data_IF_926636006103
#
_entry.id   IF_926636006103
#
_cell.length_a   1.000
_cell.length_b   1.000
_cell.length_c   1.000
_cell.angle_alpha   90.00
_cell.angle_beta   90.00
_cell.angle_gamma   90.00
#
_symmetry.space_group_name_H-M   'P 1'
#
loop_
_entity.id
_entity.type
_entity.pdbx_description
1 polymer ?
#
# COMPACT_ATOMS: atom_id res chain seq x y z
N UNK A 1 -31.13 22.35 -42.46
CA UNK A 1 -31.24 21.81 -41.63
C UNK A 1 -31.83 22.31 -40.12
N UNK A 2 -33.42 21.25 -40.29
CA UNK A 2 -34.44 22.19 -39.58
C UNK A 2 -34.56 22.11 -38.69
N UNK A 3 -34.89 23.13 -36.97
CA UNK A 3 -35.05 23.26 -36.43
C UNK A 3 -35.68 22.32 -35.46
N UNK A 4 -36.93 21.64 -35.34
CA UNK A 4 -37.45 20.90 -35.51
C UNK A 4 -36.85 18.97 -35.13
N UNK A 5 -35.67 19.11 -36.38
CA UNK A 5 -34.83 17.98 -36.26
C UNK A 5 -33.76 18.41 -34.90
N UNK A 6 -33.30 19.02 -34.93
CA UNK A 6 -32.26 19.03 -33.78
C UNK A 6 -32.73 19.40 -32.58
N UNK A 7 -33.86 19.37 -32.34
CA UNK A 7 -34.54 19.53 -31.39
C UNK A 7 -35.13 18.07 -30.40
N UNK A 8 -35.58 17.43 -31.49
CA UNK A 8 -35.59 15.86 -31.38
C UNK A 8 -34.51 15.04 -30.88
N UNK A 9 -32.93 15.28 -32.08
CA UNK A 9 -32.28 14.85 -31.79
C UNK A 9 -31.49 15.22 -30.47
N UNK A 10 -31.66 16.35 -29.49
CA UNK A 10 -30.96 16.62 -28.17
C UNK A 10 -32.17 15.78 -27.41
N UNK A 11 -33.77 15.64 -27.46
CA UNK A 11 -34.50 14.94 -26.83
C UNK A 11 -33.96 13.19 -26.92
N UNK A 12 -33.98 13.01 -27.64
CA UNK A 12 -33.72 11.43 -27.93
C UNK A 12 -32.38 11.29 -27.07
N UNK A 13 -31.17 12.43 -27.32
CA UNK A 13 -30.19 11.99 -26.53
C UNK A 13 -30.20 12.35 -25.41
N UNK A 14 -30.82 13.13 -24.71
CA UNK A 14 -31.45 13.68 -23.62
C UNK A 14 -31.85 11.85 -22.67
N UNK A 15 -32.89 11.25 -23.62
CA UNK A 15 -33.55 10.36 -22.98
C UNK A 15 -32.14 8.75 -22.68
N UNK A 16 -31.23 8.95 -23.66
CA UNK A 16 -30.40 8.19 -23.83
C UNK A 16 -29.24 8.23 -22.63
N UNK A 17 -29.15 9.11 -22.46
CA UNK A 17 -28.31 9.61 -21.34
C UNK A 17 -28.77 9.68 -19.70
N UNK A 18 -30.17 9.92 -19.91
CA UNK A 18 -30.90 8.85 -18.88
C UNK A 18 -31.23 7.29 -18.48
N UNK A 19 -31.30 7.30 -19.59
CA UNK A 19 -31.29 5.50 -19.55
C UNK A 19 -29.60 4.84 -19.57
N UNK A 20 -28.87 5.22 -20.07
CA UNK A 20 -27.78 5.16 -19.40
C UNK A 20 -27.36 4.93 -17.93
N UNK A 21 -27.57 6.22 -17.48
CA UNK A 21 -27.48 6.66 -16.01
C UNK A 21 -27.93 5.62 -15.09
N UNK A 22 -29.43 5.26 -15.55
CA UNK A 22 -30.84 4.47 -14.68
C UNK A 22 -29.35 3.23 -15.11
N UNK A 23 -29.35 2.43 -16.12
CA UNK A 23 -28.55 1.33 -16.13
C UNK A 23 -27.18 1.32 -16.02
N UNK A 24 -26.70 2.45 -15.34
CA UNK A 24 -25.04 2.25 -14.44
C UNK A 24 -25.71 2.01 -12.84
N UNK A 25 -26.78 3.08 -12.47
CA UNK A 25 -27.27 2.81 -11.52
C UNK A 25 -27.72 1.40 -10.99
N UNK A 26 -28.43 0.58 -11.86
CA UNK A 26 -29.40 -0.34 -11.68
C UNK A 26 -27.97 -1.61 -11.67
N UNK A 27 -26.87 -1.29 -12.76
CA UNK A 27 -25.31 -1.83 -12.75
C UNK A 27 -24.82 -1.71 -11.49
N UNK A 28 -24.74 -1.28 -10.39
CA UNK A 28 -24.51 -1.66 -8.92
C UNK A 28 -24.88 -2.67 -8.50
N UNK A 29 -23.92 -3.50 -8.27
CA UNK A 29 -24.09 -5.46 -7.28
C UNK A 29 -24.92 -4.71 -6.56
N UNK A 30 -25.78 -5.36 -6.24
CA UNK A 30 -26.31 -5.77 -4.30
C UNK A 30 -25.01 -6.88 -4.20
N UNK A 31 -24.14 -6.08 -3.57
CA UNK A 31 -22.44 -6.81 -3.02
C UNK A 31 -23.42 -7.46 -1.53
N UNK A 32 -23.16 -8.84 -1.82
CA UNK A 32 -22.97 -9.93 -0.29
C UNK A 32 -21.83 -8.97 0.37
N UNK A 33 -21.87 -8.87 1.92
CA UNK A 33 -21.25 -7.74 2.82
C UNK A 33 -19.86 -8.74 2.74
N UNK A 34 -19.60 -9.89 2.33
CA UNK A 34 -18.43 -10.65 2.40
C UNK A 34 -17.65 -10.86 0.99
N UNK A 35 -17.60 -10.25 -0.06
CA UNK A 35 -17.45 -9.75 -1.82
C UNK A 35 -16.61 -8.33 -1.48
N UNK A 36 -15.10 -9.10 -1.22
CA UNK A 36 -14.29 -7.39 -1.30
C UNK A 36 -13.80 -7.21 -3.30
N UNK A 37 -14.98 -6.98 -3.83
CA UNK A 37 -14.45 -6.50 -4.90
C UNK A 37 -14.31 -5.04 -4.94
N UNK A 38 -13.52 -4.67 -4.87
CA UNK A 38 -13.15 -3.04 -4.74
C UNK A 38 -13.91 -2.35 -6.18
N UNK A 39 -15.10 -1.44 -5.94
CA UNK A 39 -15.46 -0.45 -6.84
C UNK A 39 -14.69 1.03 -7.36
N UNK A 40 -13.28 -0.15 -7.75
CA UNK A 40 -12.25 0.38 -8.24
C UNK A 40 -12.14 0.18 -9.77
N UNK A 41 -11.91 0.99 -10.64
CA UNK A 41 -12.06 0.92 -12.11
C UNK A 41 -10.61 0.99 -12.76
N UNK A 42 -9.66 0.58 -11.55
CA UNK A 42 -8.22 -0.24 -11.66
C UNK A 42 -8.11 -1.76 -11.40
N UNK A 43 -8.48 -2.85 -12.38
CA UNK A 43 -8.83 -4.12 -12.38
C UNK A 43 -7.26 -4.24 -11.52
N UNK A 44 -7.27 -4.88 -10.27
CA UNK A 44 -5.85 -5.59 -9.74
C UNK A 44 -4.89 -6.39 -10.55
N UNK A 45 -3.67 -5.59 -10.44
CA UNK A 45 -2.35 -6.20 -11.31
C UNK A 45 -1.76 -7.56 -11.19
N UNK A 46 -2.67 -8.62 -11.69
CA UNK A 46 -2.58 -9.59 -12.66
C UNK A 46 -2.12 -11.05 -12.18
N UNK A 47 -1.28 -10.73 -10.53
CA UNK A 47 -0.64 -12.22 -10.49
C UNK A 47 -1.27 -12.79 -8.84
N UNK A 48 -1.88 -11.89 -7.84
CA UNK A 48 -2.57 -12.53 -6.57
C UNK A 48 -3.88 -12.24 -6.80
N UNK A 49 -4.69 -13.93 -6.38
CA UNK A 49 -6.12 -13.83 -6.80
C UNK A 49 -6.56 -12.54 -5.96
N UNK A 50 -7.61 -11.86 -5.90
CA UNK A 50 -8.42 -10.74 -4.67
C UNK A 50 -9.40 -12.03 -3.91
N UNK A 51 -8.72 -12.43 -3.08
CA UNK A 51 -10.03 -13.62 -2.04
C UNK A 51 -9.52 -13.50 -0.91
N UNK A 52 -10.28 -13.68 0.04
CA UNK A 52 -10.43 -14.17 1.31
C UNK A 52 -9.19 -14.70 1.32
N UNK A 53 -9.35 -15.74 1.13
CA UNK A 53 -8.19 -17.00 1.83
C UNK A 53 -6.31 -16.23 0.85
N UNK A 54 -6.54 -15.52 -0.02
CA UNK A 54 -5.40 -15.65 -0.28
C UNK A 54 -4.68 -14.20 0.27
N UNK A 55 -5.85 -12.96 0.84
CA UNK A 55 -5.38 -12.22 1.97
C UNK A 55 -5.00 -12.35 3.39
N UNK A 56 -5.52 -13.76 4.04
CA UNK A 56 -5.70 -14.16 4.57
C UNK A 56 -3.96 -15.26 5.09
N UNK A 57 -3.78 -15.57 4.35
CA UNK A 57 -2.32 -16.58 3.77
C UNK A 57 -1.20 -15.61 4.10
N UNK A 58 -1.47 -14.17 3.07
CA UNK A 58 -0.59 -13.50 2.94
C UNK A 58 -0.21 -12.88 4.20
N UNK A 59 -1.37 -12.28 5.36
CA UNK A 59 -1.31 -11.63 6.45
C UNK A 59 -1.01 -12.47 7.49
N UNK A 60 -1.19 -14.24 7.37
CA UNK A 60 -0.65 -15.19 8.45
C UNK A 60 1.12 -14.91 7.80
N UNK A 61 1.86 -14.81 7.01
CA UNK A 61 2.89 -15.59 6.73
C UNK A 61 3.67 -14.03 6.64
N UNK A 62 3.39 -12.93 6.82
CA UNK A 62 3.73 -11.55 6.87
C UNK A 62 3.77 -11.78 8.33
N UNK A 63 2.90 -11.97 9.12
CA UNK A 63 3.10 -12.10 10.75
C UNK A 63 3.80 -13.16 11.28
N UNK A 64 3.90 -14.13 10.81
CA UNK A 64 4.83 -15.05 11.31
C UNK A 64 6.35 -15.10 10.82
N UNK A 65 6.40 -14.07 10.27
CA UNK A 65 7.72 -13.20 9.73
C UNK A 65 8.34 -12.17 10.24
N UNK A 66 7.53 -11.38 10.67
CA UNK A 66 7.67 -10.34 11.79
C UNK A 66 7.81 -10.72 13.17
N UNK A 67 7.06 -12.23 13.50
CA UNK A 67 7.64 -12.46 14.81
C UNK A 67 8.76 -12.98 14.67
N UNK A 68 9.02 -13.86 14.00
CA UNK A 68 10.97 -15.12 13.75
C UNK A 68 11.53 -13.79 14.18
N UNK A 69 11.30 -12.85 13.15
CA UNK A 69 12.51 -11.33 13.06
C UNK A 69 12.21 -10.44 13.92
N UNK A 70 11.26 -10.17 15.24
CA UNK A 70 11.10 -9.90 16.38
C UNK A 70 11.75 -10.41 17.56
N UNK A 71 11.28 -11.52 17.60
CA UNK A 71 12.31 -12.08 18.76
C UNK A 71 13.77 -12.62 18.87
N UNK A 72 14.40 -12.69 17.51
CA UNK A 72 15.43 -12.47 16.97
C UNK A 72 16.23 -11.29 16.90
N UNK A 73 15.59 -10.76 16.82
CA UNK A 73 15.90 -9.07 17.50
C UNK A 73 15.44 -8.64 18.69
N UNK A 74 14.64 -9.12 19.99
CA UNK A 74 14.66 -8.87 21.04
C UNK A 74 15.89 -9.99 21.80
N UNK A 75 16.42 -10.98 21.35
CA UNK A 75 16.93 -11.98 21.78
C UNK A 75 18.53 -11.58 21.23
N UNK A 76 18.74 -10.17 20.62
CA UNK A 76 19.92 -9.76 20.57
C UNK A 76 20.83 -10.89 19.23
N UNK A 77 20.14 -11.33 18.54
CA UNK A 77 20.43 -12.62 17.77
C UNK A 77 20.64 -14.05 18.15
N UNK A 78 20.96 -15.09 17.53
CA UNK A 78 21.34 -15.99 18.06
C UNK A 78 22.89 -16.50 17.95
N UNK A 79 23.56 -17.20 18.46
CA UNK A 79 24.81 -17.67 18.82
C UNK A 79 25.28 -18.48 18.01
N UNK A 80 24.31 -19.34 17.87
CA UNK A 80 24.52 -20.62 16.90
C UNK A 80 24.82 -20.64 15.18
N UNK A 81 24.48 -18.72 14.85
CA UNK A 81 24.66 -19.03 13.35
C UNK A 81 25.13 -17.58 13.23
N UNK A 82 26.11 -17.46 12.95
CA UNK A 82 26.98 -15.91 12.19
C UNK A 82 26.16 -15.14 11.74
N UNK A 83 24.99 -15.42 10.61
CA UNK A 83 24.54 -14.24 9.90
C UNK A 83 23.34 -14.03 11.17
N UNK A 84 22.76 -14.41 12.21
CA UNK A 84 21.48 -14.39 13.00
C UNK A 84 22.45 -13.32 13.56
N UNK A 85 21.84 -12.15 12.95
CA UNK A 85 21.60 -10.89 13.81
C UNK A 85 20.82 -10.11 14.50
N UNK A 86 20.59 -9.44 15.45
CA UNK A 86 19.29 -8.71 15.75
C UNK A 86 19.47 -7.48 14.84
N UNK A 87 20.16 -7.04 13.64
CA UNK A 87 20.02 -6.02 12.92
C UNK A 87 19.31 -6.59 11.69
N UNK A 88 19.71 -7.98 11.56
CA UNK A 88 18.78 -8.46 9.99
C UNK A 88 17.47 -9.03 10.87
N UNK A 89 17.39 -9.45 12.13
CA UNK A 89 15.74 -9.81 12.60
C UNK A 89 14.63 -8.61 12.37
N UNK A 90 15.60 -7.37 12.94
CA UNK A 90 14.58 -6.20 12.74
C UNK A 90 14.27 -5.55 11.30
N UNK A 91 15.43 -5.99 10.16
CA UNK A 91 14.90 -5.72 8.97
C UNK A 91 14.18 -6.33 8.27
N UNK A 92 14.00 -7.81 8.40
CA UNK A 92 13.00 -8.62 8.83
C UNK A 92 11.92 -8.18 8.89
N UNK A 93 12.18 -7.93 10.60
CA UNK A 93 10.38 -7.65 10.99
C UNK A 93 10.00 -6.20 10.50
N UNK A 94 10.50 -5.44 10.31
CA UNK A 94 10.46 -4.11 9.53
C UNK A 94 10.11 -4.26 8.69
N UNK A 95 10.37 -4.69 7.35
CA UNK A 95 10.13 -5.29 6.05
C UNK A 95 8.66 -5.85 6.35
N UNK A 96 8.25 -6.87 6.84
CA UNK A 96 7.04 -7.62 7.48
C UNK A 96 6.07 -6.32 7.81
N UNK A 97 6.61 -6.13 8.79
CA UNK A 97 5.35 -4.81 9.13
C UNK A 97 5.18 -3.80 8.39
N UNK A 98 5.95 -3.18 7.92
CA UNK A 98 5.35 -2.24 6.37
C UNK A 98 4.56 -2.74 5.24
N UNK A 99 4.67 -3.74 5.04
CA UNK A 99 3.75 -4.75 4.08
C UNK A 99 2.05 -5.05 4.72
N UNK A 100 2.42 -5.06 5.92
CA UNK A 100 0.80 -5.43 6.45
C UNK A 100 0.66 -4.23 6.80
N UNK A 101 1.60 -3.11 7.37
CA UNK A 101 0.68 -2.04 7.96
C UNK A 101 -0.10 -1.31 6.79
N UNK A 102 0.53 -1.15 5.34
CA UNK A 102 -0.14 -0.81 4.12
C UNK A 102 -1.51 -0.99 4.15
N UNK A 103 -1.65 -2.57 4.26
CA UNK A 103 -3.14 -3.34 4.13
C UNK A 103 -3.77 -3.00 5.19
N UNK A 104 -3.15 -2.85 6.48
CA UNK A 104 -4.13 -2.73 7.61
C UNK A 104 -4.43 -0.99 7.65
N UNK A 105 -4.52 -0.03 7.07
CA UNK A 105 -4.71 1.58 7.40
C UNK A 105 -5.07 1.26 6.19
N UNK A 106 -5.20 0.69 4.73
CA UNK A 106 -5.68 0.59 3.21
C UNK A 106 -7.03 -0.04 3.86
N UNK A 107 -7.83 -0.96 4.59
CA UNK A 107 -8.52 -1.36 5.05
C UNK A 107 -9.11 -1.00 6.38
N UNK A 108 -8.35 0.11 7.20
CA UNK A 108 -9.40 0.82 8.37
C UNK A 108 -9.79 2.20 7.53
N UNK A 109 -9.19 2.60 6.85
CA UNK A 109 -9.35 4.04 6.08
C UNK A 109 -10.07 4.37 4.64
N UNK A 110 -9.59 3.43 4.14
CA UNK A 110 -9.97 2.99 2.38
C UNK A 110 -10.63 2.03 1.67
N UNK A 111 -11.32 1.41 2.14
CA UNK A 111 -12.04 -0.07 2.10
C UNK A 111 -12.65 -0.10 0.85
N UNK A 112 -13.17 1.02 0.14
CA UNK A 112 -13.57 0.68 -1.77
C UNK A 112 -12.28 0.75 -2.37
N UNK A 113 -10.91 0.63 -2.25
CA UNK A 113 -9.70 0.11 -2.62
C UNK A 113 -8.67 -0.67 -1.96
N UNK A 114 -9.07 -1.51 -1.17
CA UNK A 114 -8.46 -2.52 -0.34
C UNK A 114 -8.97 -3.85 -1.16
N UNK A 115 -7.48 -4.33 -1.47
CA UNK A 115 -7.77 -5.30 -1.85
C UNK A 115 -5.94 -5.68 -1.24
N UNK A 116 -5.34 -7.09 -1.93
CA UNK A 116 -4.57 -8.18 -1.89
C UNK A 116 -3.35 -7.37 -2.55
N UNK A 117 -3.28 -6.27 -3.53
CA UNK A 117 -3.00 -5.39 -4.33
C UNK A 117 -2.24 -4.90 -2.90
N UNK A 118 -2.90 -4.13 -2.03
CA UNK A 118 -2.44 -2.93 -0.66
C UNK A 118 -1.85 -3.75 0.36
N UNK A 119 -1.36 -4.91 0.10
CA UNK A 119 0.05 -5.10 0.91
C UNK A 119 1.26 -4.77 -0.04
N UNK A 120 0.88 -3.99 -1.01
CA UNK A 120 2.66 -3.49 -1.78
C UNK A 120 3.50 -4.46 -1.70
N UNK A 121 3.40 -5.82 -2.11
CA UNK A 121 4.42 -6.89 -2.09
C UNK A 121 4.94 -6.56 -3.60
N UNK A 122 3.75 -6.33 -4.63
CA UNK A 122 4.14 -6.41 -6.20
C UNK A 122 4.25 -4.92 -6.63
N UNK A 123 5.70 -4.28 -6.18
CA UNK A 123 6.11 -3.23 -6.39
C UNK A 123 7.27 -3.24 -7.47
N UNK A 124 7.06 -3.94 -8.30
CA UNK A 124 7.92 -4.08 -9.12
C UNK A 124 8.86 -4.95 -8.98
N UNK A 125 9.71 -5.46 -9.72
CA UNK A 125 11.52 -6.03 -10.05
C UNK A 125 12.38 -5.53 -9.73
N UNK A 126 12.48 -3.97 -9.70
CA UNK A 126 13.24 -3.19 -9.26
C UNK A 126 13.10 -3.19 -7.92
N UNK A 127 11.89 -3.22 -7.45
CA UNK A 127 12.11 -3.15 -5.69
C UNK A 127 12.88 -4.55 -4.95
N UNK A 128 12.21 -5.43 -5.58
CA UNK A 128 12.98 -6.51 -4.72
C UNK A 128 14.55 -7.00 -5.43
N UNK A 129 15.09 -6.03 -6.54
CA UNK A 129 16.30 -6.45 -6.53
C UNK A 129 17.24 -5.31 -5.36
N UNK A 130 16.48 -4.36 -5.13
CA UNK A 130 16.98 -3.31 -4.43
C UNK A 130 17.25 -3.84 -2.88
N UNK A 131 15.82 -4.52 -2.52
CA UNK A 131 15.91 -5.09 -1.13
C UNK A 131 17.22 -6.10 -1.30
N UNK A 132 17.06 -7.00 -2.34
CA UNK A 132 18.24 -7.94 -1.87
C UNK A 132 19.51 -7.92 -2.54
N UNK A 133 19.78 -6.76 -2.94
CA UNK A 133 21.12 -6.05 -2.95
C UNK A 133 21.75 -5.51 -1.66
N UNK A 134 20.58 -4.99 -1.45
CA UNK A 134 20.83 -4.54 0.56
C UNK A 134 21.66 -5.65 1.49
N UNK A 135 20.47 -6.63 1.30
CA UNK A 135 20.86 -8.01 2.12
C UNK A 135 21.70 -8.74 1.43
N UNK A 136 22.19 -9.01 0.50
CA UNK A 136 23.35 -9.02 -0.10
C UNK A 136 24.76 -8.35 0.37
N UNK A 137 24.50 -7.03 0.46
CA UNK A 137 25.83 -5.61 0.62
C UNK A 137 25.80 -6.68 2.47
N UNK A 138 24.57 -6.49 2.79
CA UNK A 138 25.05 -6.69 4.61
C UNK A 138 25.38 -7.82 5.00
N UNK A 139 25.13 -9.12 4.44
CA UNK A 139 25.39 -9.96 4.88
C UNK A 139 27.24 -10.44 4.19
N UNK A 140 27.84 -9.86 3.18
CA UNK A 140 28.93 -9.14 2.93
C UNK A 140 29.70 -8.80 3.95
N UNK A 141 29.57 -7.68 4.20
CA UNK A 141 30.22 -6.68 5.19
C UNK A 141 29.88 -7.78 6.69
N UNK A 142 29.19 -7.64 6.86
CA UNK A 142 29.00 -9.26 7.96
C UNK A 142 30.60 -9.85 7.96
N UNK A 143 30.39 -10.37 7.40
CA UNK A 143 31.51 -11.76 6.79
C UNK A 143 32.70 -10.86 6.74
N UNK A 144 32.79 -9.74 6.18
CA UNK A 144 34.16 -9.43 6.40
C UNK A 144 34.66 -8.54 7.46
N UNK A 145 33.54 -8.09 7.73
CA UNK A 145 33.84 -6.76 8.54
C UNK A 145 33.04 -6.76 9.96
N UNK A 146 32.71 -7.48 10.46
CA UNK A 146 31.42 -7.81 11.41
C UNK A 146 31.51 -6.63 12.76
N UNK A 147 32.53 -5.93 13.11
CA UNK A 147 32.69 -4.99 14.03
C UNK A 147 31.89 -3.72 13.78
N UNK A 148 31.68 -3.04 12.22
CA UNK A 148 30.90 -2.59 11.58
C UNK A 148 29.79 -2.46 11.88
N UNK A 149 29.16 -3.32 12.28
CA UNK A 149 27.26 -3.72 12.95
C UNK A 149 27.50 -3.54 14.33
N UNK A 150 28.69 -3.45 14.84
CA UNK A 150 29.01 -3.41 16.42
C UNK A 150 28.17 -2.36 17.24
N UNK A 151 28.32 -1.26 16.15
CA UNK A 151 27.63 0.32 16.76
C UNK A 151 26.36 0.08 17.21
N UNK A 152 26.18 0.43 18.17
CA UNK A 152 24.74 0.62 18.92
C UNK A 152 24.08 2.00 18.62
N UNK A 153 25.14 2.88 18.40
CA UNK A 153 24.07 4.36 18.03
C UNK A 153 23.40 4.46 16.65
N UNK A 154 24.53 3.98 15.59
CA UNK A 154 24.09 3.81 14.31
C UNK A 154 22.75 2.94 14.24
N UNK A 155 22.85 1.66 14.68
CA UNK A 155 21.50 0.82 14.81
C UNK A 155 20.37 1.63 15.48
N UNK A 156 20.75 2.19 16.60
CA UNK A 156 19.39 2.35 17.18
C UNK A 156 18.59 3.96 16.48
N UNK A 157 19.53 4.47 15.99
CA UNK A 157 18.91 5.65 15.22
C UNK A 157 18.32 5.27 13.59
N UNK A 158 18.99 4.28 13.04
CA UNK A 158 17.82 3.30 12.05
C UNK A 158 16.63 2.96 12.53
N UNK A 159 16.72 2.42 13.55
CA UNK A 159 15.55 1.90 13.90
C UNK A 159 14.73 3.19 14.31
N UNK A 160 14.96 4.28 14.97
CA UNK A 160 14.00 5.49 15.27
C UNK A 160 13.70 6.00 13.83
N UNK A 161 14.73 5.80 12.49
CA UNK A 161 14.00 6.51 11.12
C UNK A 161 13.12 5.43 10.76
N UNK A 162 13.71 4.41 10.90
CA UNK A 162 11.90 3.57 10.69
C UNK A 162 11.14 3.28 10.99
N UNK A 163 11.28 3.48 12.47
CA UNK A 163 9.46 3.88 13.29
C UNK A 163 8.88 5.58 12.69
N UNK A 164 10.04 6.21 12.77
CA UNK A 164 9.49 7.17 12.27
C UNK A 164 8.97 7.86 10.91
N UNK A 165 9.50 7.07 9.85
CA UNK A 165 9.02 7.20 8.70
C UNK A 165 7.75 6.28 8.19
N UNK A 166 7.84 4.97 9.34
CA UNK A 166 6.80 4.44 9.14
C UNK A 166 5.31 5.50 9.93
N UNK A 167 5.11 5.49 10.75
CA UNK A 167 4.43 6.53 11.38
C UNK A 167 3.89 7.71 10.36
N UNK A 168 4.62 8.46 10.13
CA UNK A 168 4.58 9.86 8.90
C UNK A 168 3.59 9.55 8.05
N UNK A 169 3.83 7.76 6.92
CA UNK A 169 3.55 7.08 6.33
C UNK A 169 1.99 6.81 6.36
N UNK A 170 1.75 6.12 7.40
CA UNK A 170 0.31 5.88 7.85
C UNK A 170 -0.53 6.89 8.40
N UNK A 171 0.36 8.08 9.18
CA UNK A 171 -0.55 9.27 9.21
C UNK A 171 -0.71 10.23 7.76
N UNK A 172 0.08 10.12 6.77
CA UNK A 172 -0.41 10.50 5.51
C UNK A 172 -1.52 9.59 5.05
N UNK A 173 -1.65 8.42 4.91
CA UNK A 173 -2.48 7.46 4.52
C UNK A 173 -3.35 7.88 5.16
N UNK A 174 -3.64 8.11 6.74
CA UNK A 174 -5.06 8.40 7.36
C UNK A 174 -5.75 9.34 6.90
N UNK A 175 -4.71 10.45 6.84
CA UNK A 175 -5.18 11.79 6.54
C UNK A 175 -5.60 12.14 4.74
N UNK A 176 -5.09 11.41 4.32
CA UNK A 176 -5.44 11.54 2.61
C UNK A 176 -6.41 10.25 2.57
N UNK A 177 -7.09 9.24 3.20
CA UNK A 177 -8.23 8.82 3.20
C UNK A 177 -8.76 8.36 1.82
N UNK A 178 -9.68 8.45 1.38
CA UNK A 178 -10.39 8.27 0.03
C UNK A 178 -9.73 9.02 -0.91
N UNK A 179 -8.73 10.18 -0.84
CA UNK A 179 -7.92 10.92 -1.66
C UNK A 179 -6.49 10.00 -1.97
N UNK A 180 -6.33 8.90 -0.93
CA UNK A 180 -5.10 8.24 -1.54
C UNK A 180 -5.38 7.24 -2.77
N UNK A 181 -4.83 6.77 -3.65
CA UNK A 181 -4.27 5.96 -4.29
C UNK A 181 -2.82 5.60 -4.66
N UNK A 182 -2.89 4.09 -4.50
CA UNK A 182 -1.34 3.97 -4.80
C UNK A 182 -1.17 4.32 -6.00
N UNK A 183 -1.78 4.34 -7.72
CA UNK A 183 -1.31 4.34 -8.49
C UNK A 183 -1.60 6.07 -8.96
N UNK A 184 -1.15 6.69 -9.20
CA UNK A 184 -1.10 8.47 -9.69
C UNK A 184 -2.24 8.09 -10.68
N UNK A 185 -3.39 9.13 -10.11
CA UNK A 185 -4.66 9.31 -10.79
C UNK A 185 -4.47 9.97 -12.16
N UNK A 186 -4.59 9.57 -13.13
CA UNK A 186 -4.23 10.62 -14.59
C UNK A 186 -5.52 11.34 -14.78
N UNK A 187 -6.68 11.22 -14.04
CA UNK A 187 -7.61 12.21 -14.12
C UNK A 187 -8.76 12.38 -12.64
N UNK A 188 -8.97 13.33 -13.03
CA UNK A 188 -9.43 14.12 -11.83
C UNK A 188 -11.10 13.99 -11.54
N UNK A 189 -11.69 13.00 -10.14
CA UNK A 189 -12.87 12.12 -9.84
C UNK A 189 -13.12 14.07 -9.24
N UNK A 190 -15.15 13.93 -9.30
CA UNK A 190 -15.61 14.51 -8.60
C UNK A 190 -15.19 14.79 -7.14
N UNK A 191 -15.26 13.76 -6.54
CA UNK A 191 -14.81 13.40 -5.53
C UNK A 191 -13.62 13.68 -4.97
N UNK A 192 -12.58 14.06 -5.86
CA UNK A 192 -11.48 13.92 -4.84
C UNK A 192 -10.95 15.57 -4.81
N UNK A 193 -11.32 15.61 -3.55
CA UNK A 193 -10.90 16.92 -2.60
C UNK A 193 -9.22 16.91 -2.61
N UNK A 194 -8.61 18.25 -3.23
CA UNK A 194 -7.37 18.44 -1.99
C UNK A 194 -7.34 18.60 -1.06
N UNK A 195 -6.29 17.60 -0.05
CA UNK A 195 -6.17 17.84 1.13
C UNK A 195 -4.91 18.98 1.49
N UNK A 196 -5.26 20.12 1.61
CA UNK A 196 -4.50 21.17 1.91
C UNK A 196 -3.75 21.02 3.64
N UNK A 197 -4.80 20.35 4.30
CA UNK A 197 -4.22 20.42 5.96
C UNK A 197 -3.20 19.77 6.14
N UNK A 198 -2.71 19.74 7.57
CA UNK A 198 -1.99 18.70 8.26
C UNK A 198 -0.60 18.70 7.61
N UNK A 199 -0.36 17.26 7.96
CA UNK A 199 1.22 17.56 7.19
C UNK A 199 1.34 17.85 5.90
N UNK A 200 0.09 18.25 5.05
CA UNK A 200 0.57 18.72 3.65
C UNK A 200 0.57 19.93 3.63
N UNK A 201 0.15 21.35 4.34
CA UNK A 201 -0.05 22.41 4.98
C UNK A 201 0.91 23.21 4.40
N UNK A 202 2.38 22.22 4.71
CA UNK A 202 3.99 23.08 4.05
C UNK A 202 3.89 22.96 2.60
N UNK A 203 3.57 22.31 1.66
CA UNK A 203 3.67 22.58 0.27
C UNK A 203 2.39 23.36 -0.32
N UNK A 204 3.12 24.46 0.00
CA UNK A 204 2.63 25.75 -0.94
C UNK A 204 2.14 25.07 -2.31
N UNK A 205 1.08 24.67 -3.16
CA UNK A 205 1.36 25.15 -4.85
C UNK A 205 1.35 26.47 -5.23
N UNK A 206 2.39 26.46 -5.89
CA UNK A 206 2.22 27.49 -7.08
C UNK A 206 1.61 27.63 -7.97
N UNK A 207 0.71 28.48 -7.92
CA UNK A 207 0.08 28.51 -9.19
C UNK A 207 0.41 28.29 -10.29
#
# INVERSE_FOLDING_TARGET
>A
MDSETSERIEETLKQRVEEIEKSQAQSAPQQHPLLTIPVATQAPHGNIPNTPLASSTVAFLLGGLFFLGFVTFALGGFTTYWWTTAQLGFFVAAWAGFHWGEFAVTAGWNLEKCSVDSYLLDNGAMYHVANGAALTEYLISLYFWPHLKTNRYVTATGIALVMFGQLLRSAAMIHASTNFSHAVAYSKRKTHTLVTDGVYAGRKVFD
#
